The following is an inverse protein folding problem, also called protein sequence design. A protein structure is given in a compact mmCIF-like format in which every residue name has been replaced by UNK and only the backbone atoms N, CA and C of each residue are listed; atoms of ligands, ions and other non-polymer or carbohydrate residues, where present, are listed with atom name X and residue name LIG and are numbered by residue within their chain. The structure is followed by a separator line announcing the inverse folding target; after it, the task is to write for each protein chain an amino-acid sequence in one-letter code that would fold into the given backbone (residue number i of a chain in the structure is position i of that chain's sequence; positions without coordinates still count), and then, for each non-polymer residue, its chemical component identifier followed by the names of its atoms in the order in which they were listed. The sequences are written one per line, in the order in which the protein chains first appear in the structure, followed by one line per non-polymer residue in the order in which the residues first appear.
data_IF_463034997098
#
_entry.id   IF_463034997098
#
_cell.length_a   1.000
_cell.length_b   1.000
_cell.length_c   1.000
_cell.angle_alpha   90.00
_cell.angle_beta   90.00
_cell.angle_gamma   90.00
#
_symmetry.space_group_name_H-M   'P 1'
#
loop_
_entity.id
_entity.type
_entity.pdbx_description
1 polymer ?
#
# COMPACT_ATOMS: atom_id res chain seq x y z
N UNK A 1 17.33 -16.01 -27.36
CA UNK A 1 15.58 -16.07 -27.06
C UNK A 1 14.74 -14.91 -26.34
N UNK A 2 14.39 -14.25 -27.36
CA UNK A 2 13.84 -13.12 -26.82
C UNK A 2 12.29 -12.59 -25.58
N UNK A 3 11.61 -13.95 -25.54
CA UNK A 3 10.65 -14.26 -24.74
C UNK A 3 9.90 -15.28 -25.45
N UNK A 4 9.30 -16.61 -23.98
CA UNK A 4 8.82 -17.27 -24.48
C UNK A 4 7.01 -17.47 -23.77
N UNK A 5 6.18 -17.76 -24.58
CA UNK A 5 4.55 -18.19 -24.22
C UNK A 5 4.44 -19.23 -23.77
N UNK A 6 3.34 -19.66 -22.61
CA UNK A 6 2.27 -21.10 -23.09
C UNK A 6 1.98 -20.94 -23.97
N UNK A 7 1.08 -22.33 -24.36
CA UNK A 7 -0.08 -22.96 -24.94
C UNK A 7 -0.54 -23.99 -25.18
N UNK A 8 -1.46 -24.10 -25.53
CA UNK A 8 -1.91 -25.57 -25.66
C UNK A 8 -2.95 -26.25 -27.14
N UNK A 9 -2.81 -27.12 -27.14
CA UNK A 9 -3.22 -27.50 -28.70
C UNK A 9 -4.46 -27.82 -28.47
N UNK A 10 -5.29 -27.02 -29.60
CA UNK A 10 -6.85 -26.75 -29.77
C UNK A 10 -7.52 -28.69 -29.30
N UNK A 11 -6.96 -29.32 -30.58
CA UNK A 11 -7.26 -30.88 -30.51
C UNK A 11 -7.01 -31.61 -29.33
N UNK A 12 -6.32 -30.97 -28.87
CA UNK A 12 -6.02 -31.94 -27.24
C UNK A 12 -6.28 -31.39 -25.96
N UNK A 13 -6.77 -29.90 -25.73
CA UNK A 13 -6.87 -29.53 -24.49
C UNK A 13 -8.51 -30.01 -24.40
N UNK A 14 -8.56 -29.75 -23.53
CA UNK A 14 -9.46 -30.20 -22.49
C UNK A 14 -10.17 -28.88 -21.79
N UNK A 15 -11.54 -29.08 -21.86
CA UNK A 15 -12.22 -27.89 -21.08
C UNK A 15 -12.00 -27.91 -19.52
N UNK A 16 -11.78 -26.32 -19.09
CA UNK A 16 -11.83 -26.69 -17.65
C UNK A 16 -12.46 -25.17 -17.14
N UNK A 17 -13.30 -25.33 -16.11
CA UNK A 17 -13.63 -23.93 -15.24
C UNK A 17 -11.98 -23.84 -14.51
N UNK A 18 -12.10 -22.14 -14.52
CA UNK A 18 -11.02 -21.74 -13.22
C UNK A 18 -11.90 -20.62 -12.84
N UNK A 19 -11.48 -20.73 -11.45
CA UNK A 19 -11.75 -19.59 -10.81
C UNK A 19 -10.71 -18.86 -10.66
N UNK A 20 -10.83 -17.23 -10.48
CA UNK A 20 -9.63 -16.61 -9.72
C UNK A 20 -10.96 -16.10 -9.18
N UNK A 21 -9.67 -15.81 -7.84
CA UNK A 21 -10.04 -14.68 -6.55
C UNK A 21 -8.81 -13.78 -6.67
N UNK A 22 -9.20 -13.14 -6.16
CA UNK A 22 -8.94 -11.73 -5.34
C UNK A 22 -9.96 -11.35 -3.79
N UNK A 23 -9.04 -10.40 -3.05
CA UNK A 23 -9.76 -9.68 -2.14
C UNK A 23 -11.41 -9.56 -2.04
N UNK A 24 -11.66 -10.19 -1.16
CA UNK A 24 -13.64 -10.84 -0.38
C UNK A 24 -13.72 -9.30 -0.19
N UNK A 25 -12.76 -8.62 0.48
CA UNK A 25 -13.15 -7.15 0.77
C UNK A 25 -12.68 -5.55 0.27
N UNK A 26 -13.20 -5.09 -0.42
CA UNK A 26 -12.29 -3.52 -0.80
C UNK A 26 -11.53 -2.69 0.36
N UNK A 27 -12.20 -2.97 1.38
CA UNK A 27 -11.45 -2.43 2.47
C UNK A 27 -10.52 -3.36 3.25
N UNK A 28 -9.39 -2.43 3.69
CA UNK A 28 -8.63 -3.56 4.46
C UNK A 28 -9.32 -3.83 6.21
N UNK A 29 -9.73 -2.54 6.39
CA UNK A 29 -10.52 -3.14 8.24
C UNK A 29 -12.26 -3.03 7.94
N UNK A 30 -13.03 -3.82 6.87
CA UNK A 30 -14.33 -3.53 7.13
C UNK A 30 -15.49 -3.63 8.00
N UNK A 31 -15.01 -4.35 8.90
CA UNK A 31 -15.58 -3.95 11.03
C UNK A 31 -15.35 -2.90 11.27
N UNK A 32 -13.92 -1.63 10.93
CA UNK A 32 -13.76 -0.76 11.83
C UNK A 32 -14.94 0.53 11.77
N UNK A 33 -15.90 0.21 10.92
CA UNK A 33 -17.09 1.65 10.62
C UNK A 33 -17.85 1.40 11.83
N UNK A 34 -18.20 2.45 12.81
CA UNK A 34 -19.45 1.78 13.73
C UNK A 34 -20.77 1.91 13.32
N UNK A 35 -20.58 3.04 11.92
CA UNK A 35 -21.84 3.30 11.21
C UNK A 35 -22.48 2.32 9.91
N UNK A 36 -21.49 1.65 9.61
CA UNK A 36 -21.61 0.96 8.33
C UNK A 36 -21.67 -0.94 8.45
N UNK A 37 -22.40 -1.51 8.18
CA UNK A 37 -22.17 -3.10 7.83
C UNK A 37 -20.85 -3.41 6.69
N UNK A 38 -19.90 -4.44 7.52
CA UNK A 38 -19.31 -4.79 6.76
C UNK A 38 -19.37 -5.74 5.44
N UNK A 39 -20.68 -6.17 5.26
CA UNK A 39 -21.21 -6.52 4.44
C UNK A 39 -20.93 -5.26 2.99
N UNK A 40 -21.57 -4.41 3.42
CA UNK A 40 -21.24 -2.94 2.28
C UNK A 40 -19.76 -3.09 1.69
N UNK A 41 -18.71 -3.36 2.64
CA UNK A 41 -17.37 -3.68 1.47
C UNK A 41 -16.82 -4.58 0.70
N UNK A 42 -17.42 -5.70 0.69
CA UNK A 42 -17.91 -7.08 -0.08
C UNK A 42 -17.34 -6.73 -1.80
N UNK A 43 -16.33 -7.25 -2.56
CA UNK A 43 -15.55 -7.09 -3.53
C UNK A 43 -16.48 -7.42 -4.38
N UNK A 44 -17.52 -6.95 -5.51
CA UNK A 44 -18.20 -7.73 -6.30
C UNK A 44 -17.23 -8.54 -7.18
N UNK A 45 -15.96 -8.23 -7.24
CA UNK A 45 -14.96 -8.26 -8.59
C UNK A 45 -14.06 -9.99 -7.49
N UNK A 46 -14.60 -10.27 -6.04
CA UNK A 46 -13.60 -11.38 -5.84
C UNK A 46 -13.41 -12.47 -6.22
N UNK A 47 -14.35 -12.78 -6.98
CA UNK A 47 -14.66 -14.04 -7.63
C UNK A 47 -14.96 -14.09 -9.02
N UNK A 48 -13.84 -14.38 -10.02
CA UNK A 48 -14.21 -14.14 -11.36
C UNK A 48 -13.49 -15.83 -11.74
N UNK A 49 -15.10 -16.39 -13.02
CA UNK A 49 -15.45 -17.68 -13.60
C UNK A 49 -15.07 -17.62 -15.07
N UNK A 50 -13.65 -18.84 -15.01
CA UNK A 50 -13.53 -18.08 -16.85
C UNK A 50 -13.77 -19.56 -16.88
N UNK A 51 -13.97 -19.87 -18.45
CA UNK A 51 -13.59 -20.84 -19.12
C UNK A 51 -12.82 -20.93 -19.82
N UNK A 52 -11.93 -22.08 -19.53
CA UNK A 52 -10.17 -22.58 -20.17
C UNK A 52 -10.19 -23.42 -20.55
N UNK A 53 -8.78 -23.44 -21.32
CA UNK A 53 -8.38 -24.54 -21.72
C UNK A 53 -7.07 -25.18 -21.49
N UNK A 54 -7.20 -26.52 -20.95
CA UNK A 54 -5.84 -27.16 -20.00
C UNK A 54 -5.39 -28.32 -21.18
N UNK A 55 -3.91 -28.87 -20.85
CA UNK A 55 -3.27 -29.97 -21.21
C UNK A 55 -3.81 -31.49 -21.09
N UNK A 56 -3.38 -32.17 -21.88
CA UNK A 56 -4.37 -33.84 -21.80
C UNK A 56 -3.44 -34.44 -20.50
N UNK A 57 -2.67 -33.44 -19.96
CA UNK A 57 -1.93 -34.46 -18.56
C UNK A 57 -2.34 -34.52 -17.72
N UNK A 58 -3.38 -33.39 -17.66
CA UNK A 58 -4.47 -33.13 -16.34
C UNK A 58 -5.94 -33.38 -16.65
N UNK A 59 -5.91 -34.18 -17.49
CA UNK A 59 -7.18 -35.35 -17.15
C UNK A 59 -7.53 -35.82 -16.48
N UNK A 60 -6.62 -36.50 -15.42
CA UNK A 60 -7.07 -37.58 -14.22
C UNK A 60 -6.29 -37.04 -13.37
N UNK A 61 -6.84 -35.90 -12.84
CA UNK A 61 -6.87 -34.89 -11.72
C UNK A 61 -7.59 -35.18 -10.80
N UNK A 62 -6.84 -35.10 -8.98
CA UNK A 62 -8.24 -35.51 -8.09
C UNK A 62 -8.09 -34.06 -7.17
N UNK A 63 -9.10 -33.93 -6.91
CA UNK A 63 -9.20 -32.44 -5.81
C UNK A 63 -8.30 -32.69 -4.98
N UNK A 64 -7.74 -31.39 -4.93
CA UNK A 64 -6.52 -30.48 -3.77
C UNK A 64 -5.28 -30.97 -4.42
N UNK A 65 -5.19 -31.63 -5.70
CA UNK A 65 -4.13 -31.56 -6.76
C UNK A 65 -3.44 -30.11 -6.87
N UNK A 66 -2.39 -30.37 -6.73
CA UNK A 66 -1.73 -28.84 -7.22
C UNK A 66 -0.78 -28.39 -8.41
N UNK A 67 -1.08 -27.64 -9.13
CA UNK A 67 -0.27 -27.13 -10.37
C UNK A 67 0.00 -26.02 -10.30
N UNK A 68 0.80 -25.73 -11.12
CA UNK A 68 1.59 -24.37 -11.68
C UNK A 68 1.70 -23.99 -12.92
N UNK A 69 0.47 -23.31 -13.35
CA UNK A 69 -0.04 -23.40 -14.88
C UNK A 69 0.62 -21.84 -15.32
N UNK A 70 2.13 -22.55 -16.16
CA UNK A 70 2.47 -21.66 -16.50
C UNK A 70 2.79 -20.12 -17.03
N UNK A 71 3.29 -19.32 -16.46
CA UNK A 71 3.26 -17.83 -16.84
C UNK A 71 1.90 -17.45 -16.21
N UNK A 72 0.89 -18.27 -15.37
CA UNK A 72 -0.71 -17.97 -14.54
C UNK A 72 -0.20 -17.66 -13.18
N UNK A 73 -0.03 -18.52 -12.51
CA UNK A 73 -0.01 -18.69 -11.27
C UNK A 73 -0.10 -20.27 -10.13
N UNK A 74 -0.17 -20.47 -9.70
CA UNK A 74 -0.46 -21.76 -8.96
C UNK A 74 -1.99 -21.80 -8.65
N UNK A 75 -2.13 -23.06 -8.64
CA UNK A 75 -3.77 -23.48 -9.03
C UNK A 75 -3.74 -25.01 -8.23
N UNK A 76 -5.04 -24.92 -7.56
CA UNK A 76 -5.89 -26.42 -7.44
C UNK A 76 -6.74 -26.93 -7.71
N UNK A 77 -7.31 -27.97 -7.72
CA UNK A 77 -8.33 -28.69 -8.20
C UNK A 77 -9.05 -28.37 -6.95
N UNK A 78 -9.95 -27.91 -7.93
CA UNK A 78 -11.58 -27.55 -6.45
C UNK A 78 -12.19 -28.92 -6.47
N UNK A 79 -13.09 -29.33 -4.92
CA UNK A 79 -13.35 -29.96 -4.70
C UNK A 79 -15.18 -30.50 -5.33
N UNK A 80 -16.12 -29.43 -6.15
CA UNK A 80 -16.71 -29.48 -7.01
C UNK A 80 -16.40 -29.84 -8.38
N UNK A 81 -14.86 -30.47 -8.69
CA UNK A 81 -14.38 -31.37 -10.08
C UNK A 81 -14.49 -32.47 -9.62
N UNK A 82 -15.08 -32.72 -11.03
CA UNK A 82 -15.76 -34.47 -11.43
C UNK A 82 -14.75 -35.11 -12.63
N UNK A 83 -15.09 -35.81 -13.02
CA UNK A 83 -14.26 -36.48 -14.48
C UNK A 83 -14.73 -35.83 -15.60
N UNK A 84 -15.82 -35.54 -15.45
CA UNK A 84 -16.80 -34.61 -16.96
C UNK A 84 -15.96 -32.75 -16.81
N UNK A 85 -16.18 -32.14 -15.95
CA UNK A 85 -15.84 -31.15 -14.99
C UNK A 85 -14.95 -30.56 -14.61
N UNK A 86 -13.84 -30.14 -14.85
CA UNK A 86 -12.70 -29.92 -14.12
C UNK A 86 -12.83 -28.31 -13.26
N UNK A 87 -12.33 -28.32 -12.11
CA UNK A 87 -12.73 -27.07 -11.69
C UNK A 87 -10.90 -26.78 -10.88
N UNK A 88 -10.62 -25.37 -11.33
CA UNK A 88 -9.31 -24.96 -10.82
C UNK A 88 -9.32 -23.94 -10.16
N UNK A 89 -9.00 -23.89 -8.87
CA UNK A 89 -8.93 -22.49 -8.28
C UNK A 89 -7.75 -21.74 -8.51
N UNK A 90 -7.57 -21.02 -8.61
CA UNK A 90 -6.19 -19.25 -8.55
C UNK A 90 -6.35 -19.11 -7.17
N UNK A 91 -5.03 -19.93 -6.35
CA UNK A 91 -4.63 -19.94 -5.26
C UNK A 91 -3.98 -18.69 -4.59
N UNK A 92 -2.91 -18.52 -6.19
CA UNK A 92 -2.42 -16.90 -5.93
C UNK A 92 -1.31 -16.77 -7.50
N UNK A 93 -1.53 -15.50 -7.94
CA UNK A 93 -0.31 -15.54 -8.79
C UNK A 93 0.86 -15.12 -9.06
N UNK A 94 1.97 -15.50 -9.75
CA UNK A 94 3.22 -15.57 -10.21
C UNK A 94 3.42 -14.06 -9.77
N UNK A 95 5.25 -13.93 -9.12
CA UNK A 95 5.19 -12.44 -9.02
C UNK A 95 5.82 -12.28 -10.08
N UNK A 96 5.22 -11.23 -10.82
CA UNK A 96 5.73 -10.23 -11.56
C UNK A 96 6.76 -8.99 -11.12
N UNK A 97 7.66 -9.25 -11.38
CA UNK A 97 8.93 -8.04 -11.51
C UNK A 97 9.33 -6.94 -12.19
N UNK A 98 8.42 -7.34 -13.04
CA UNK A 98 8.33 -6.31 -14.27
C UNK A 98 7.54 -5.26 -13.51
N UNK A 99 6.43 -5.60 -13.16
CA UNK A 99 5.55 -4.76 -12.77
C UNK A 99 6.14 -3.64 -11.50
N UNK A 100 7.47 -3.87 -11.04
CA UNK A 100 8.11 -2.63 -10.21
C UNK A 100 8.60 -1.12 -10.84
N UNK A 101 7.77 -0.97 -11.87
CA UNK A 101 8.72 0.32 -12.72
C UNK A 101 7.28 0.70 -13.32
N UNK A 102 6.41 1.10 -12.70
CA UNK A 102 6.15 2.76 -12.78
C UNK A 102 4.77 2.88 -11.58
N UNK A 103 4.41 3.72 -10.94
CA UNK A 103 3.40 4.12 -10.03
C UNK A 103 2.49 4.08 -11.86
N UNK A 104 1.11 3.67 -11.50
CA UNK A 104 0.16 3.82 -12.55
C UNK A 104 -0.41 5.51 -12.46
N UNK A 105 -0.37 6.25 -13.41
CA UNK A 105 -1.05 7.39 -13.06
C UNK A 105 -2.37 7.04 -12.81
N UNK A 106 -3.18 7.39 -11.49
CA UNK A 106 -4.43 7.14 -11.36
C UNK A 106 -4.76 7.77 -12.75
N UNK A 107 -5.49 7.75 -13.25
CA UNK A 107 -6.28 8.71 -13.68
C UNK A 107 -7.69 9.26 -13.21
N UNK A 108 -7.17 10.43 -13.54
CA UNK A 108 -8.71 11.22 -12.48
C UNK A 108 -9.80 11.94 -13.29
N UNK A 109 -10.67 10.46 -13.21
CA UNK A 109 -11.80 10.81 -13.57
C UNK A 109 -12.66 11.38 -12.38
N UNK A 110 -13.19 12.46 -12.85
CA UNK A 110 -13.88 12.88 -11.98
C UNK A 110 -15.42 12.10 -11.99
N UNK A 111 -15.08 11.44 -10.71
CA UNK A 111 -16.86 10.79 -9.78
C UNK A 111 -17.18 11.76 -9.13
N UNK A 112 -17.93 12.24 -8.38
CA UNK A 112 -18.11 12.76 -7.13
C UNK A 112 -17.94 11.61 -6.10
N UNK A 113 -16.84 11.94 -5.35
CA UNK A 113 -16.73 10.89 -4.00
C UNK A 113 -17.60 11.14 -3.28
N UNK A 114 -18.27 10.39 -2.35
CA UNK A 114 -18.81 10.59 -1.48
C UNK A 114 -17.40 10.65 0.12
N UNK A 115 -17.23 11.35 0.87
CA UNK A 115 -16.04 11.86 1.46
C UNK A 115 -15.38 10.83 1.64
N UNK A 116 -14.13 10.56 1.31
CA UNK A 116 -13.11 10.14 1.55
C UNK A 116 -12.77 10.18 3.09
N UNK A 117 -12.71 9.10 4.00
CA UNK A 117 -12.01 9.32 5.32
C UNK A 117 -10.78 9.73 4.96
N UNK A 118 -10.41 11.26 5.01
CA UNK A 118 -8.92 11.75 5.04
C UNK A 118 -7.90 11.08 6.20
N UNK A 119 -6.93 9.96 5.61
CA UNK A 119 -5.75 9.46 6.54
C UNK A 119 -5.76 10.51 7.23
N UNK A 120 -5.38 10.16 8.57
CA UNK A 120 -5.13 11.04 9.67
C UNK A 120 -3.90 12.14 9.36
N UNK A 121 -3.81 13.57 8.82
CA UNK A 121 -2.69 14.15 8.31
C UNK A 121 -1.52 13.59 9.07
N UNK A 122 -1.59 13.45 10.47
CA UNK A 122 -0.15 13.07 11.22
C UNK A 122 0.31 11.45 10.65
N UNK A 123 -0.32 10.70 10.09
CA UNK A 123 -0.03 9.30 9.48
C UNK A 123 0.89 9.86 8.39
N UNK A 124 0.17 10.91 7.06
CA UNK A 124 0.85 11.21 5.94
C UNK A 124 2.39 11.75 6.57
N UNK A 125 2.41 12.56 7.32
CA UNK A 125 3.85 13.04 7.68
C UNK A 125 4.53 12.47 8.23
N UNK A 126 4.32 11.16 9.04
CA UNK A 126 5.42 9.82 8.96
C UNK A 126 5.62 9.57 7.91
N UNK A 127 4.66 9.20 7.02
CA UNK A 127 5.32 8.49 5.51
C UNK A 127 6.18 9.65 5.02
N UNK A 128 5.71 11.06 4.89
CA UNK A 128 6.63 11.83 4.14
C UNK A 128 7.83 11.60 5.01
N UNK A 129 8.00 11.71 6.33
CA UNK A 129 9.26 11.54 6.93
C UNK A 129 10.30 10.50 6.68
N UNK A 130 9.87 9.07 6.62
CA UNK A 130 10.52 8.09 6.58
C UNK A 130 11.24 8.09 4.95
N UNK A 131 11.13 9.03 4.20
CA UNK A 131 11.56 8.68 2.58
C UNK A 131 12.39 10.16 2.89
N UNK A 132 12.20 11.27 3.07
CA UNK A 132 12.39 12.38 3.34
C UNK A 132 13.95 12.39 2.96
N UNK A 133 14.85 12.08 3.54
CA UNK A 133 16.33 12.36 3.52
C UNK A 133 16.85 11.16 2.22
N UNK A 134 15.86 10.38 1.74
CA UNK A 134 16.25 9.76 0.33
C UNK A 134 16.01 10.34 -0.76
N UNK A 135 15.16 11.27 -0.83
CA UNK A 135 14.73 11.69 -1.50
C UNK A 135 15.37 13.28 -2.53
N UNK A 136 15.89 13.26 -3.79
CA UNK A 136 16.29 14.21 -4.66
C UNK A 136 15.83 15.75 -3.89
N UNK A 137 16.79 16.80 -3.70
CA UNK A 137 16.34 18.24 -3.64
C UNK A 137 15.10 18.72 -3.81
N UNK A 138 15.00 18.30 -5.09
CA UNK A 138 13.85 18.94 -5.91
C UNK A 138 12.43 18.28 -5.16
N UNK A 139 12.52 16.86 -4.45
CA UNK A 139 11.39 16.07 -4.04
C UNK A 139 11.48 16.64 -3.00
N UNK A 140 12.28 16.95 -1.95
CA UNK A 140 12.72 17.34 -0.84
C UNK A 140 11.58 18.70 -0.37
N UNK A 141 11.19 19.55 -1.46
CA UNK A 141 11.00 21.20 -1.00
C UNK A 141 9.53 20.61 -1.10
N UNK A 142 9.10 19.58 -2.01
CA UNK A 142 7.31 19.49 -2.58
C UNK A 142 7.23 18.66 -0.86
N UNK A 143 7.86 17.72 -0.70
CA UNK A 143 7.46 16.95 0.82
C UNK A 143 7.79 18.02 1.74
N UNK A 144 8.51 18.83 2.00
CA UNK A 144 8.90 19.97 3.04
C UNK A 144 6.87 20.93 2.61
N UNK A 145 6.88 21.08 1.64
CA UNK A 145 5.84 22.22 1.71
C UNK A 145 4.39 21.13 1.71
N UNK A 146 4.60 19.99 1.66
CA UNK A 146 3.06 18.91 2.13
C UNK A 146 3.33 18.81 3.21
N UNK A 147 4.03 18.44 4.03
CA UNK A 147 4.58 18.72 5.35
C UNK A 147 3.67 19.76 6.26
N UNK A 148 4.18 21.34 5.70
CA UNK A 148 3.63 22.92 6.48
C UNK A 148 2.18 22.38 5.97
N UNK A 149 1.37 22.22 4.95
CA UNK A 149 0.03 21.91 4.89
C UNK A 149 -0.38 21.17 5.75
N UNK A 150 -0.01 19.83 5.69
CA UNK A 150 -0.63 19.10 6.39
C UNK A 150 -0.50 19.31 8.36
N UNK A 151 0.58 19.83 8.43
CA UNK A 151 0.64 20.32 9.58
C UNK A 151 -0.35 21.58 10.33
N UNK A 152 -1.21 22.11 9.49
CA UNK A 152 -2.19 22.98 10.23
C UNK A 152 -3.58 22.41 10.36
N UNK A 153 -3.70 20.58 9.81
CA UNK A 153 -4.45 19.94 10.37
C UNK A 153 -4.44 19.09 11.86
N UNK A 154 -2.98 19.29 12.55
CA UNK A 154 -2.83 18.23 13.43
C UNK A 154 -3.09 19.30 14.60
N UNK A 155 -3.05 18.80 16.13
CA UNK A 155 -2.82 18.95 17.57
C UNK A 155 -1.09 18.62 17.97
N UNK A 156 -0.91 19.49 18.48
CA UNK A 156 0.53 19.15 19.96
C UNK A 156 0.58 18.00 20.57
N UNK A 157 -0.49 17.03 20.54
CA UNK A 157 -0.74 15.60 21.31
C UNK A 157 -0.54 14.89 20.22
N UNK A 158 -1.05 14.74 19.03
CA UNK A 158 -0.89 14.41 18.17
C UNK A 158 0.71 14.13 17.55
N UNK A 159 1.65 15.45 17.87
CA UNK A 159 3.37 15.44 17.67
C UNK A 159 4.15 15.22 18.62
N UNK A 160 3.68 15.26 19.50
CA UNK A 160 4.13 14.97 20.97
C UNK A 160 4.91 13.67 20.73
N UNK A 161 4.41 12.11 20.93
CA UNK A 161 5.18 11.52 20.47
C UNK A 161 6.34 11.18 19.62
N UNK A 162 6.23 11.57 18.85
CA UNK A 162 7.43 11.42 17.95
C UNK A 162 8.24 12.18 18.02
N UNK A 163 8.42 13.27 19.59
CA UNK A 163 9.90 14.04 20.04
C UNK A 163 10.71 12.80 20.46
N UNK A 164 10.36 11.61 20.71
CA UNK A 164 10.69 10.29 21.62
C UNK A 164 11.52 9.52 20.19
N UNK A 165 11.12 10.20 18.46
CA UNK A 165 11.90 9.17 17.54
C UNK A 165 13.49 8.88 17.53
N UNK A 166 13.59 7.85 17.45
CA UNK A 166 15.33 7.24 17.55
C UNK A 166 16.03 7.92 16.79
N UNK A 167 17.02 8.52 16.95
CA UNK A 167 18.20 9.30 16.63
C UNK A 167 18.19 8.97 14.85
N UNK A 168 18.56 7.40 14.73
CA UNK A 168 18.52 7.18 13.37
C UNK A 168 17.81 7.03 12.43
N UNK A 169 16.92 7.75 12.95
CA UNK A 169 15.35 7.90 12.17
C UNK A 169 15.17 9.74 11.61
N UNK A 170 16.16 10.13 11.19
CA UNK A 170 16.43 11.30 11.40
C UNK A 170 15.15 12.17 10.21
N UNK A 171 15.14 11.48 8.94
CA UNK A 171 13.76 12.01 8.53
C UNK A 171 12.93 12.06 9.13
N UNK A 172 11.94 11.34 9.58
CA UNK A 172 11.36 11.34 10.81
C UNK A 172 11.26 12.81 11.49
N UNK A 173 12.20 12.67 11.98
CA UNK A 173 12.66 13.77 12.86
C UNK A 173 12.79 15.24 12.17
N UNK A 174 13.06 15.60 11.12
CA UNK A 174 12.74 16.35 10.24
C UNK A 174 11.59 16.77 10.06
N UNK A 175 10.65 16.06 9.45
CA UNK A 175 9.53 16.18 9.55
C UNK A 175 8.68 16.38 10.64
N UNK A 176 8.98 16.07 11.68
CA UNK A 176 8.39 16.26 13.09
C UNK A 176 8.96 17.81 13.51
N UNK A 177 10.18 18.45 13.17
CA UNK A 177 10.76 19.38 13.15
C UNK A 177 9.78 20.57 12.53
N UNK A 178 9.61 20.25 11.41
CA UNK A 178 8.78 21.18 10.09
C UNK A 178 7.32 21.13 10.92
N UNK A 179 6.87 20.31 11.07
CA UNK A 179 5.45 20.37 11.47
C UNK A 179 5.33 20.96 13.24
N UNK A 180 6.29 21.00 13.98
CA UNK A 180 5.92 21.86 14.94
C UNK A 180 6.31 23.20 14.73
N UNK A 181 7.22 23.35 14.17
CA UNK A 181 7.08 25.30 13.35
C UNK A 181 5.75 25.54 13.11
N UNK A 182 5.25 24.95 12.83
CA UNK A 182 3.82 25.43 12.04
C UNK A 182 2.86 25.55 13.48
N UNK A 183 3.10 24.24 14.18
CA UNK A 183 2.56 24.71 15.55
C UNK A 183 2.71 25.85 16.51
N UNK A 184 4.12 26.01 16.50
CA UNK A 184 4.55 27.51 17.24
C UNK A 184 4.00 28.49 16.65
N UNK A 185 3.91 28.65 15.13
CA UNK A 185 3.70 29.37 14.80
C UNK A 185 2.22 29.89 14.51
N UNK A 186 1.49 28.75 14.91
CA UNK A 186 -0.51 28.97 15.04
C UNK A 186 -0.29 29.41 16.82
N UNK A 187 0.78 29.51 17.81
CA UNK A 187 0.26 29.75 19.09
C UNK A 187 0.47 28.52 20.00
N UNK A 188 1.05 27.48 19.37
CA UNK A 188 1.13 26.47 20.03
C UNK A 188 2.17 27.29 21.07
N UNK A 189 2.16 26.68 22.36
CA UNK A 189 2.84 27.55 23.90
C UNK A 189 4.27 26.25 23.53
N UNK A 190 5.50 27.07 23.97
CA UNK A 190 6.47 26.00 24.26
C UNK A 190 6.31 25.14 25.72
N UNK A 191 7.04 24.08 25.74
CA UNK A 191 7.23 23.44 26.97
C UNK A 191 8.73 22.90 27.13
N UNK A 192 8.80 21.66 28.25
CA UNK A 192 10.23 21.34 28.13
C UNK A 192 10.74 20.48 27.26
N UNK A 193 9.08 19.46 26.87
CA UNK A 193 9.47 18.42 25.87
C UNK A 193 9.50 18.91 24.66
N UNK A 194 9.12 20.22 24.01
CA UNK A 194 9.50 20.64 22.74
C UNK A 194 10.78 21.47 22.72
N UNK A 195 11.53 22.01 23.91
CA UNK A 195 12.70 22.71 23.77
C UNK A 195 13.89 21.54 24.12
N UNK A 196 13.46 20.63 24.86
CA UNK A 196 14.90 18.98 24.73
C UNK A 196 14.71 18.63 23.61
N UNK A 197 13.57 18.25 22.67
CA UNK A 197 13.54 17.93 21.14
C UNK A 197 14.17 18.95 20.38
N UNK A 198 14.18 20.28 20.42
CA UNK A 198 14.67 21.40 19.62
C UNK A 198 16.55 21.30 19.99
N UNK A 199 16.89 21.17 21.15
CA UNK A 199 18.20 21.21 21.92
C UNK A 199 18.88 20.07 20.78
N UNK A 200 18.45 19.10 21.28
CA UNK A 200 18.73 17.40 20.78
C UNK A 200 18.52 17.29 19.21
N UNK A 201 18.12 18.28 18.29
CA UNK A 201 18.01 18.59 17.32
C UNK A 201 18.97 19.59 16.40
N UNK A 202 19.68 20.19 17.22
CA UNK A 202 20.69 21.45 16.95
C UNK A 202 21.85 21.11 16.91
N UNK A 203 21.87 19.47 17.89
CA UNK A 203 23.30 18.89 18.43
C UNK A 203 23.12 18.16 17.60
N UNK A 204 22.56 17.25 16.65
CA UNK A 204 22.21 16.22 15.96
C UNK A 204 23.61 16.04 14.25
N UNK A 205 23.65 15.47 14.10
CA UNK A 205 24.74 15.19 13.30
C UNK A 205 24.47 15.79 11.35
N UNK A 206 23.25 15.74 11.16
CA UNK A 206 22.25 16.01 10.17
C UNK A 206 21.68 17.35 9.71
N UNK A 207 22.71 17.76 9.06
CA UNK A 207 22.45 19.27 8.30
C UNK A 207 21.27 19.73 8.63
N UNK A 208 20.37 19.03 7.74
CA UNK A 208 19.18 19.40 7.18
C UNK A 208 18.40 19.92 8.50
N UNK A 209 18.02 18.63 9.44
CA UNK A 209 17.98 18.62 10.74
C UNK A 209 17.38 19.81 11.57
N UNK A 210 19.49 20.28 11.64
CA UNK A 210 20.22 21.42 12.35
C UNK A 210 19.45 22.81 11.80
N UNK A 211 19.28 22.65 10.26
CA UNK A 211 18.97 24.42 9.79
C UNK A 211 16.86 24.03 9.93
N UNK A 212 16.47 22.95 10.11
CA UNK A 212 14.84 23.11 10.54
C UNK A 212 14.89 23.66 12.14
N UNK A 213 15.48 22.90 12.64
CA UNK A 213 15.79 23.33 14.15
C UNK A 213 16.18 24.80 14.79
N UNK A 214 16.98 24.94 13.85
CA UNK A 214 17.74 26.52 14.20
C UNK A 214 16.51 27.59 13.40
N UNK A 215 15.59 27.80 12.88
CA UNK A 215 14.69 27.85 12.09
C UNK A 215 13.21 28.51 13.15
N UNK A 216 13.32 27.77 14.58
CA UNK A 216 12.39 28.12 15.41
C UNK A 216 12.43 28.49 16.77
#
# INVERSE_FOLDING_TARGET
VKGTLHWVSIKHAIKAEVREYDRLFLDEAPDSYQDKDFMEFINPDSLKIVEAYIEPSLANVNPGDRFQFQRIGYFNVDDDSTSEHLVFNKTVGLRDSWAKQKPKPKDHQNKPQPAQHKRPAIEVIKQLGKKYTNLPETKQEKSKAEILKLAEEISYADLEPLFNTAVKKTGTRIATMIALSVLLKNGQERNEAIDTFIDKAIEDNNELLVAEAKAI
#
